data_IF_860386761823
#
_entry.id   IF_860386761823
#
_cell.length_a   1.000
_cell.length_b   1.000
_cell.length_c   1.000
_cell.angle_alpha   90.00
_cell.angle_beta   90.00
_cell.angle_gamma   90.00
#
_symmetry.space_group_name_H-M   'P 1'
#
loop_
_entity.id
_entity.type
_entity.pdbx_description
1 polymer ?
#
# COMPACT_ATOMS: atom_id res chain seq x y z
N UNK A 1 18.14 -34.20 -5.89
CA UNK A 1 16.73 -33.56 -5.56
C UNK A 1 16.94 -32.30 -4.94
N UNK A 2 17.84 -32.54 -3.37
CA UNK A 2 18.14 -30.69 -2.85
C UNK A 2 18.72 -29.51 -3.99
N UNK A 3 19.99 -30.12 -4.47
CA UNK A 3 20.56 -29.20 -5.54
C UNK A 3 19.75 -28.87 -6.72
N UNK A 4 18.98 -29.59 -7.30
CA UNK A 4 18.42 -29.15 -8.37
C UNK A 4 17.40 -28.12 -7.85
N UNK A 5 16.71 -28.33 -6.59
CA UNK A 5 15.94 -27.09 -6.07
C UNK A 5 16.71 -25.96 -5.46
N UNK A 6 17.48 -26.33 -5.25
CA UNK A 6 18.43 -25.05 -5.11
C UNK A 6 19.02 -23.99 -6.54
N UNK A 7 19.18 -24.77 -7.78
CA UNK A 7 19.39 -23.98 -8.84
C UNK A 7 18.24 -23.80 -9.43
N UNK A 8 17.31 -24.20 -8.93
CA UNK A 8 15.83 -23.70 -9.91
C UNK A 8 15.44 -22.14 -8.73
N UNK A 9 15.80 -21.89 -7.81
CA UNK A 9 14.99 -21.08 -6.67
C UNK A 9 16.79 -20.09 -7.70
N UNK A 10 17.88 -20.25 -7.38
CA UNK A 10 19.01 -19.51 -7.91
C UNK A 10 18.55 -18.50 -9.38
N UNK A 11 18.45 -19.83 -10.26
CA UNK A 11 17.64 -19.22 -11.86
C UNK A 11 16.73 -18.27 -11.58
N UNK A 12 15.45 -18.75 -10.95
CA UNK A 12 14.35 -17.78 -10.80
C UNK A 12 14.53 -16.42 -10.34
N UNK A 13 15.85 -16.51 -9.50
CA UNK A 13 15.75 -15.02 -9.08
C UNK A 13 16.74 -14.07 -9.66
N UNK A 14 17.77 -14.94 -10.68
CA UNK A 14 18.75 -14.23 -11.67
C UNK A 14 17.59 -13.70 -12.31
N UNK A 15 16.82 -14.39 -13.16
CA UNK A 15 16.04 -14.02 -14.27
C UNK A 15 14.85 -12.59 -13.98
N UNK A 16 14.71 -13.11 -12.25
CA UNK A 16 13.69 -11.46 -12.00
C UNK A 16 14.23 -10.39 -12.38
N UNK A 17 15.64 -10.40 -12.13
CA UNK A 17 16.80 -8.93 -11.73
C UNK A 17 16.73 -8.62 -13.59
N UNK A 18 16.67 -9.60 -14.73
CA UNK A 18 16.72 -9.11 -15.91
C UNK A 18 15.30 -8.19 -16.26
N UNK A 19 16.15 -7.09 -16.76
CA UNK A 19 14.87 -5.94 -16.89
C UNK A 19 14.32 -6.12 -18.56
N UNK A 20 14.74 -6.38 -19.55
CA UNK A 20 14.67 -6.21 -20.62
C UNK A 20 15.39 -7.55 -21.63
N UNK A 21 14.76 -7.97 -22.96
CA UNK A 21 15.50 -8.72 -23.51
C UNK A 21 16.95 -8.65 -24.00
N UNK A 22 17.76 -7.56 -24.00
CA UNK A 22 18.85 -7.37 -24.12
C UNK A 22 19.57 -7.90 -23.44
N UNK A 23 19.29 -7.73 -21.87
CA UNK A 23 20.11 -8.38 -20.84
C UNK A 23 19.99 -9.90 -20.39
N UNK A 24 18.75 -9.93 -21.17
CA UNK A 24 18.56 -11.50 -21.12
C UNK A 24 19.41 -11.96 -22.17
N UNK A 25 19.92 -11.78 -23.49
CA UNK A 25 20.87 -12.60 -24.42
C UNK A 25 22.20 -12.19 -23.62
N UNK A 26 22.89 -11.58 -22.77
CA UNK A 26 24.29 -11.52 -21.84
C UNK A 26 23.90 -12.10 -20.95
N UNK A 27 23.09 -12.63 -20.52
CA UNK A 27 23.05 -13.28 -18.39
C UNK A 27 22.59 -14.99 -18.97
N UNK A 28 21.52 -15.07 -20.05
CA UNK A 28 21.47 -16.87 -20.53
C UNK A 28 22.30 -17.53 -21.72
N UNK A 29 22.94 -18.38 -21.73
CA UNK A 29 23.82 -18.73 -21.88
C UNK A 29 23.17 -18.94 -23.40
N UNK A 30 23.80 -18.71 -24.79
CA UNK A 30 23.52 -18.90 -25.95
C UNK A 30 22.87 -20.58 -26.16
N UNK A 31 23.85 -21.48 -25.65
CA UNK A 31 23.39 -23.08 -26.03
C UNK A 31 22.48 -23.14 -24.56
N UNK A 32 21.19 -23.69 -24.93
CA UNK A 32 20.40 -24.00 -23.55
C UNK A 32 20.91 -25.73 -23.41
N UNK A 33 21.16 -26.52 -24.54
CA UNK A 33 21.24 -27.86 -24.34
C UNK A 33 21.74 -28.59 -22.96
N UNK A 34 22.94 -27.95 -22.34
CA UNK A 34 23.51 -28.66 -21.19
C UNK A 34 22.38 -28.08 -20.01
N UNK A 35 21.22 -27.26 -20.39
CA UNK A 35 20.27 -26.98 -18.65
C UNK A 35 19.44 -28.19 -18.71
N UNK A 36 18.66 -28.40 -17.70
CA UNK A 36 18.16 -29.22 -17.06
C UNK A 36 16.43 -28.71 -18.11
N UNK A 37 15.88 -29.21 -18.29
CA UNK A 37 14.31 -29.61 -18.73
C UNK A 37 13.36 -28.00 -17.72
N UNK A 38 13.93 -28.22 -16.68
CA UNK A 38 12.78 -27.00 -15.88
C UNK A 38 13.37 -25.48 -16.04
N UNK A 39 15.46 -25.85 -16.13
CA UNK A 39 16.01 -24.19 -15.96
C UNK A 39 15.47 -23.88 -17.53
N UNK A 40 15.35 -24.36 -18.46
CA UNK A 40 15.09 -24.35 -19.93
C UNK A 40 13.67 -23.50 -19.95
N UNK A 41 12.84 -24.45 -19.15
CA UNK A 41 11.53 -24.07 -19.31
C UNK A 41 11.39 -22.49 -18.50
N UNK A 42 12.40 -22.03 -17.32
CA UNK A 42 12.02 -21.07 -16.76
C UNK A 42 12.87 -19.78 -17.47
N UNK A 43 13.75 -20.00 -18.12
CA UNK A 43 14.48 -19.04 -18.67
C UNK A 43 13.39 -18.79 -20.13
N UNK A 44 13.10 -19.66 -20.94
CA UNK A 44 12.28 -19.60 -21.88
C UNK A 44 10.71 -18.63 -21.74
N UNK A 45 10.31 -19.48 -20.13
CA UNK A 45 9.11 -18.34 -19.65
C UNK A 45 9.54 -16.90 -19.56
N UNK A 46 10.31 -16.78 -19.11
CA UNK A 46 11.34 -15.09 -18.79
C UNK A 46 11.34 -14.42 -20.00
N UNK A 47 11.81 -15.37 -21.24
CA UNK A 47 12.16 -14.63 -22.42
C UNK A 47 10.37 -14.01 -23.30
N UNK A 48 9.79 -15.06 -23.32
CA UNK A 48 8.11 -14.99 -23.40
C UNK A 48 7.90 -13.40 -23.11
N UNK A 49 8.10 -13.26 -21.80
CA UNK A 49 7.72 -12.00 -20.90
C UNK A 49 8.16 -11.16 -21.14
N UNK A 50 9.97 -10.80 -21.95
CA UNK A 50 10.50 -9.77 -22.11
C UNK A 50 10.49 -9.65 -23.43
N UNK A 51 9.30 -10.42 -24.36
CA UNK A 51 9.09 -10.40 -25.29
C UNK A 51 7.69 -9.67 -25.61
N UNK A 52 7.27 -9.56 -24.72
CA UNK A 52 5.21 -9.29 -24.49
C UNK A 52 4.97 -10.55 -24.91
N UNK A 53 5.27 -11.80 -25.35
CA UNK A 53 4.27 -13.06 -26.07
C UNK A 53 3.62 -13.84 -24.73
N UNK A 54 3.98 -13.71 -23.72
CA UNK A 54 3.43 -14.12 -22.44
C UNK A 54 3.33 -13.05 -21.38
N UNK A 55 2.44 -13.32 -20.81
CA UNK A 55 2.50 -12.44 -19.13
C UNK A 55 3.44 -13.49 -18.23
N UNK A 56 3.81 -12.35 -17.43
CA UNK A 56 4.66 -13.34 -16.37
C UNK A 56 3.53 -13.88 -15.00
N UNK A 57 3.59 -14.97 -14.69
CA UNK A 57 3.08 -15.62 -13.82
C UNK A 57 3.40 -14.49 -12.70
N UNK A 58 1.86 -13.90 -12.65
CA UNK A 58 2.05 -13.24 -10.98
C UNK A 58 2.14 -13.73 -9.63
N UNK A 59 3.03 -13.18 -9.20
CA UNK A 59 3.44 -13.83 -8.04
C UNK A 59 2.13 -14.17 -7.50
N UNK A 60 2.04 -15.46 -6.37
CA UNK A 60 0.61 -15.80 -5.68
C UNK A 60 -0.12 -14.53 -4.95
N UNK A 61 -1.09 -13.61 -5.26
CA UNK A 61 -1.42 -12.49 -4.60
C UNK A 61 -1.40 -13.00 -3.07
N UNK A 62 -0.83 -12.48 -1.96
CA UNK A 62 -0.31 -12.86 -0.56
C UNK A 62 -2.23 -13.17 0.06
N UNK A 63 -2.32 -13.86 0.62
CA UNK A 63 -3.38 -14.42 1.54
C UNK A 63 -3.19 -14.26 3.05
N UNK A 64 -2.25 -13.82 3.25
CA UNK A 64 -1.72 -13.76 5.11
C UNK A 64 -1.91 -11.89 5.12
N UNK A 65 -3.00 -11.89 6.11
CA UNK A 65 -3.16 -10.52 6.53
C UNK A 65 -2.14 -9.35 6.50
N UNK A 66 -0.97 -10.02 6.73
CA UNK A 66 0.22 -9.64 7.05
C UNK A 66 1.27 -9.19 6.10
N UNK A 67 1.48 -10.48 4.79
CA UNK A 67 2.09 -10.10 3.81
C UNK A 67 0.51 -9.44 2.64
N UNK A 68 -0.40 -9.05 2.44
CA UNK A 68 -1.04 -8.36 2.06
C UNK A 68 -0.81 -6.72 2.49
N UNK A 69 -0.82 -6.53 4.13
CA UNK A 69 -0.37 -5.31 4.70
C UNK A 69 0.78 -4.56 4.26
N UNK A 70 1.92 -5.45 4.19
CA UNK A 70 3.66 -5.10 3.83
C UNK A 70 3.22 -4.84 2.15
N UNK A 71 2.85 -5.85 1.37
CA UNK A 71 2.78 -5.83 -0.08
C UNK A 71 1.83 -4.28 -0.40
N UNK A 72 1.03 -3.89 0.29
CA UNK A 72 0.40 -2.38 0.25
C UNK A 72 1.26 -1.28 0.73
N UNK A 73 1.88 -1.35 1.64
CA UNK A 73 3.40 -0.64 2.33
C UNK A 73 3.81 -1.13 0.92
N UNK A 74 4.75 -1.64 0.37
CA UNK A 74 5.54 -1.79 -0.76
C UNK A 74 5.18 -0.74 -2.03
N UNK A 75 3.40 -0.80 -2.38
CA UNK A 75 2.89 -0.30 -3.64
C UNK A 75 3.20 0.93 -3.34
N UNK A 76 3.15 1.61 -1.79
CA UNK A 76 3.37 3.11 -1.78
C UNK A 76 4.54 3.44 -1.78
N UNK A 77 5.85 2.60 -1.38
CA UNK A 77 7.26 2.81 -1.35
C UNK A 77 7.70 3.30 -3.24
N UNK A 78 7.11 1.97 -3.67
CA UNK A 78 7.64 1.96 -5.28
C UNK A 78 7.06 3.26 -5.55
N UNK A 79 5.94 3.73 -5.63
CA UNK A 79 5.10 5.01 -6.19
C UNK A 79 5.59 6.06 -5.73
N UNK A 80 6.44 6.26 -4.45
CA UNK A 80 7.05 7.57 -3.91
C UNK A 80 8.75 7.79 -4.91
N UNK A 81 9.42 6.27 -5.23
CA UNK A 81 10.57 6.00 -5.42
C UNK A 81 10.55 6.08 -7.37
N UNK A 82 8.92 6.28 -7.87
CA UNK A 82 8.94 5.84 -9.10
C UNK A 82 8.74 7.55 -9.65
N UNK A 83 7.72 8.18 -9.09
CA UNK A 83 7.43 9.79 -9.31
C UNK A 83 6.83 10.94 -8.27
N UNK A 84 7.61 12.25 -8.46
CA UNK A 84 7.73 13.46 -7.78
C UNK A 84 5.88 14.15 -8.25
N UNK A 85 4.93 13.44 -8.73
CA UNK A 85 4.02 14.35 -9.54
C UNK A 85 2.74 13.59 -9.59
N UNK A 86 2.31 12.48 -8.98
CA UNK A 86 1.18 12.25 -8.99
C UNK A 86 0.83 12.12 -7.53
N UNK A 87 0.51 13.11 -6.92
CA UNK A 87 0.11 12.92 -5.41
C UNK A 87 -1.12 12.26 -5.37
N UNK A 88 -2.08 12.51 -5.85
CA UNK A 88 -3.29 11.99 -5.79
C UNK A 88 -3.55 10.61 -5.79
N UNK A 89 -1.88 9.86 -6.60
CA UNK A 89 -2.36 8.16 -6.26
C UNK A 89 -1.77 8.17 -4.95
N UNK A 90 -0.64 8.85 -4.51
CA UNK A 90 0.04 8.43 -3.43
C UNK A 90 -0.96 8.50 -2.04
N UNK A 91 -2.09 9.58 -2.20
CA UNK A 91 -3.09 9.50 -1.01
C UNK A 91 -4.52 9.09 -1.20
N UNK A 92 -4.30 8.26 -2.09
CA UNK A 92 -5.53 7.11 -2.36
C UNK A 92 -4.53 5.47 -2.28
N UNK A 93 -3.55 5.17 -2.11
CA UNK A 93 -3.30 4.34 -1.70
C UNK A 93 -2.97 4.36 -0.13
N UNK A 94 -2.39 5.62 0.64
CA UNK A 94 -2.78 5.62 1.93
C UNK A 94 -3.67 5.29 2.61
N UNK A 95 -5.17 6.21 1.91
CA UNK A 95 -6.21 5.98 2.37
C UNK A 95 -6.92 4.66 2.37
N UNK A 96 -6.61 3.86 1.47
CA UNK A 96 -6.82 1.91 1.24
C UNK A 96 -5.90 1.45 2.15
N UNK A 97 -4.85 1.70 2.52
CA UNK A 97 -4.02 0.69 3.41
C UNK A 97 -4.70 1.17 4.45
N UNK A 98 -4.99 2.14 5.28
CA UNK A 98 -5.66 2.70 6.39
C UNK A 98 -6.78 2.35 6.38
N UNK A 99 -7.76 1.72 5.56
CA UNK A 99 -9.12 0.80 5.68
C UNK A 99 -8.94 -0.31 5.86
N UNK A 100 -7.60 -0.76 4.73
CA UNK A 100 -7.43 -2.21 5.14
C UNK A 100 -7.00 -2.59 6.78
N UNK A 101 -5.98 -1.98 7.15
CA UNK A 101 -5.68 -2.44 8.52
C UNK A 101 -7.09 -2.41 9.79
N UNK A 102 -7.90 -1.33 9.14
CA UNK A 102 -8.99 -0.51 10.00
C UNK A 102 -9.57 -2.11 10.40
N UNK A 103 -10.15 -2.65 8.87
CA UNK A 103 -10.76 -3.98 8.60
C UNK A 103 -10.57 -5.38 9.08
N UNK A 104 -9.36 -4.95 9.04
CA UNK A 104 -8.24 -6.72 9.78
C UNK A 104 -7.84 -6.35 10.96
N UNK A 105 -8.50 -5.14 11.74
CA UNK A 105 -8.72 -5.81 13.37
C UNK A 105 -9.93 -5.31 13.87
N UNK A 106 -10.84 -5.56 12.98
CA UNK A 106 -12.47 -5.36 12.82
C UNK A 106 -12.54 -7.32 13.12
N UNK A 107 -12.14 -7.50 11.78
CA UNK A 107 -12.79 -8.95 11.33
C UNK A 107 -12.71 -10.01 12.13
N UNK A 108 -11.38 -10.30 13.12
CA UNK A 108 -10.85 -11.03 13.87
C UNK A 108 -12.28 -11.11 15.15
N UNK A 109 -12.80 -10.03 15.87
CA UNK A 109 -13.66 -9.85 16.62
C UNK A 109 -14.95 -10.20 16.29
N UNK A 110 -15.23 -10.50 14.83
CA UNK A 110 -16.36 -11.21 14.75
C UNK A 110 -16.61 -12.44 13.86
N UNK A 111 -14.62 -13.25 14.12
CA UNK A 111 -14.57 -14.39 14.05
C UNK A 111 -15.95 -15.50 14.41
N UNK A 112 -16.58 -15.10 16.20
CA UNK A 112 -17.22 -16.42 16.39
C UNK A 112 -18.40 -16.69 16.03
N UNK A 113 -19.08 -15.28 14.84
CA UNK A 113 -19.77 -15.69 13.93
C UNK A 113 -20.18 -16.43 12.32
N UNK A 114 -20.91 -17.16 12.00
CA UNK A 114 -21.22 -17.64 10.83
C UNK A 114 -20.78 -15.85 9.67
N UNK A 115 -21.30 -14.76 9.90
CA UNK A 115 -20.89 -14.00 9.34
C UNK A 115 -19.42 -13.87 8.76
N UNK A 116 -18.46 -14.12 9.71
CA UNK A 116 -16.91 -14.04 8.91
C UNK A 116 -16.66 -15.13 8.25
N UNK A 117 -17.48 -16.45 7.98
CA UNK A 117 -16.88 -17.42 6.97
C UNK A 117 -17.98 -16.55 5.45
N UNK A 118 -18.51 -15.81 5.60
CA UNK A 118 -19.83 -15.31 4.63
C UNK A 118 -18.39 -14.20 4.41
N UNK A 119 -18.13 -13.67 4.57
CA UNK A 119 -16.87 -12.57 4.27
C UNK A 119 -15.46 -12.88 3.66
N UNK A 120 -15.47 -13.88 4.00
CA UNK A 120 -13.84 -14.92 3.65
C UNK A 120 -14.57 -15.74 2.46
N UNK A 121 -15.74 -15.91 2.17
CA UNK A 121 -15.92 -16.50 0.80
C UNK A 121 -16.65 -15.86 -0.35
N UNK A 122 -16.21 -14.73 0.03
CA UNK A 122 -17.53 -13.31 -0.95
C UNK A 122 -16.46 -13.72 -2.18
N UNK A 123 -17.84 -14.76 -2.98
CA UNK A 123 -16.90 -14.43 -4.25
C UNK A 123 -16.69 -13.38 -5.72
N UNK A 124 -17.56 -12.18 -5.24
CA UNK A 124 -16.88 -11.03 -5.25
C UNK A 124 -15.74 -10.67 -5.17
N UNK A 125 -15.16 -10.35 -3.96
CA UNK A 125 -14.19 -10.60 -3.36
C UNK A 125 -13.03 -11.41 -3.99
N UNK A 126 -13.00 -12.35 -4.26
CA UNK A 126 -12.23 -13.69 -4.84
C UNK A 126 -12.19 -13.19 -6.63
N UNK A 127 -13.10 -13.14 -7.15
CA UNK A 127 -12.81 -12.50 -8.82
C UNK A 127 -12.39 -10.95 -8.60
N UNK A 128 -12.45 -10.14 -7.65
CA UNK A 128 -11.72 -8.86 -7.83
C UNK A 128 -10.44 -9.09 -7.52
N UNK A 129 -9.73 -9.87 -6.43
CA UNK A 129 -8.66 -10.53 -5.99
C UNK A 129 -7.97 -11.07 -7.61
N UNK A 130 -8.71 -11.82 -8.01
CA UNK A 130 -7.89 -12.33 -9.43
C UNK A 130 -7.43 -11.24 -10.51
N UNK A 131 -8.57 -10.19 -10.87
CA UNK A 131 -8.42 -9.04 -11.29
C UNK A 131 -7.20 -8.08 -11.37
N UNK A 132 -6.97 -8.30 -9.84
CA UNK A 132 -6.37 -7.24 -8.99
C UNK A 132 -4.84 -7.88 -9.42
N UNK A 133 -4.12 -9.32 -9.45
CA UNK A 133 -3.00 -9.90 -10.22
C UNK A 133 -3.03 -9.44 -11.40
N UNK A 134 -3.96 -9.53 -12.54
CA UNK A 134 -4.24 -9.05 -13.62
C UNK A 134 -3.73 -7.55 -13.86
N UNK A 135 -4.14 -6.29 -12.95
CA UNK A 135 -3.44 -4.97 -13.24
C UNK A 135 -2.55 -4.52 -13.46
N UNK A 136 -3.34 -3.13 -14.52
CA UNK A 136 -1.86 -2.75 -15.03
C UNK A 136 -1.78 -0.85 -14.41
N UNK A 137 -0.69 -0.73 -13.85
CA UNK A 137 -0.52 0.28 -13.17
C UNK A 137 -1.47 0.79 -11.91
N UNK A 138 -0.79 2.04 -11.15
CA UNK A 138 -1.64 2.02 -9.41
C UNK A 138 -3.12 2.61 -9.62
N UNK A 139 -3.37 3.44 -10.80
CA UNK A 139 -4.74 3.55 -10.68
C UNK A 139 -5.88 2.30 -10.74
N UNK A 140 -5.21 1.41 -11.74
CA UNK A 140 -6.55 0.44 -11.33
C UNK A 140 -5.99 -0.79 -10.20
N UNK A 141 -4.95 -0.76 -10.04
CA UNK A 141 -4.67 -1.06 -8.91
C UNK A 141 -6.06 -0.57 -7.48
N UNK A 142 -5.20 0.74 -7.39
CA UNK A 142 -6.32 1.23 -6.57
C UNK A 142 -7.55 1.39 -6.49
N UNK A 143 -8.11 1.32 -7.54
CA UNK A 143 -9.51 0.63 -8.21
C UNK A 143 -10.59 -0.53 -7.74
N UNK A 144 -9.44 -1.64 -8.36
CA UNK A 144 -9.96 -2.92 -7.78
C UNK A 144 -9.50 -2.77 -6.52
N UNK A 145 -8.51 -2.56 -5.51
CA UNK A 145 -8.49 -3.00 -4.04
C UNK A 145 -9.60 -1.54 -3.19
N UNK A 146 -10.40 -0.55 -3.76
CA UNK A 146 -11.57 0.38 -3.37
C UNK A 146 -12.53 -0.90 -3.33
N UNK A 147 -12.79 -1.67 -4.72
CA UNK A 147 -13.87 -2.34 -4.87
C UNK A 147 -14.04 -3.52 -3.42
N UNK A 148 -12.72 -4.35 -3.30
CA UNK A 148 -12.09 -5.21 -2.35
C UNK A 148 -12.70 -4.48 -0.62
N UNK A 149 -12.53 -3.73 -0.64
CA UNK A 149 -12.65 -2.38 0.64
C UNK A 149 -13.91 -2.65 0.89
N UNK A 150 -14.57 -2.23 0.14
CA UNK A 150 -15.89 -1.49 -0.16
C UNK A 150 -16.96 -3.15 0.33
N UNK A 151 -16.51 -3.48 -0.65
CA UNK A 151 -17.53 -5.56 0.05
C UNK A 151 -17.00 -5.81 1.27
N UNK A 152 -15.72 -5.85 1.42
CA UNK A 152 -15.35 -6.19 2.74
C UNK A 152 -15.79 -5.34 3.85
N UNK A 153 -16.01 -4.01 3.60
CA UNK A 153 -16.61 -3.02 4.61
C UNK A 153 -18.28 -3.51 4.83
N UNK A 154 -18.77 -3.32 3.44
CA UNK A 154 -20.03 -3.92 3.74
C UNK A 154 -20.47 -4.66 4.02
N UNK A 155 -19.51 -5.65 4.07
CA UNK A 155 -20.35 -7.38 5.12
C UNK A 155 -19.58 -7.25 6.77
N UNK A 156 -19.14 -6.63 6.51
CA UNK A 156 -18.81 -6.30 8.38
C UNK A 156 -20.01 -5.79 8.84
N UNK A 157 -19.89 -4.28 8.26
CA UNK A 157 -21.61 -2.97 8.88
C UNK A 157 -22.80 -4.17 9.10
N UNK A 158 -22.94 -5.38 8.50
CA UNK A 158 -24.08 -5.92 8.03
C UNK A 158 -23.90 -7.28 9.32
N UNK A 159 -22.86 -8.20 9.29
CA UNK A 159 -22.46 -8.83 10.32
C UNK A 159 -22.34 -7.76 12.40
N UNK A 160 -22.23 -6.71 12.66
CA UNK A 160 -22.44 -5.62 12.99
C UNK A 160 -23.75 -5.46 13.59
N UNK A 161 -24.35 -5.11 12.48
CA UNK A 161 -25.83 -4.75 12.57
C UNK A 161 -26.56 -6.47 13.31
N UNK A 162 -26.40 -7.07 12.70
CA UNK A 162 -27.14 -8.64 12.97
C UNK A 162 -27.06 -9.00 14.08
N UNK A 163 -25.69 -8.73 14.55
CA UNK A 163 -25.15 -8.95 15.91
C UNK A 163 -25.70 -8.33 16.90
N UNK A 164 -25.83 -6.73 16.39
CA UNK A 164 -26.47 -5.71 17.46
C UNK A 164 -27.89 -6.09 17.92
N UNK A 165 -28.69 -6.37 16.74
CA UNK A 165 -30.46 -6.93 16.78
C UNK A 165 -30.55 -8.57 17.57
N UNK A 166 -29.26 -9.11 17.49
CA UNK A 166 -29.39 -10.40 19.15
C UNK A 166 -28.67 -10.17 20.05
N UNK A 167 -27.83 -9.02 20.00
CA UNK A 167 -27.31 -9.06 21.46
C UNK A 167 -27.85 -7.76 21.93
N UNK A 168 -29.15 -7.63 23.01
CA UNK A 168 -29.62 -6.10 23.61
C UNK A 168 -28.47 -5.25 24.24
N UNK A 169 -26.84 -5.51 24.41
CA UNK A 169 -26.54 -5.00 25.64
C UNK A 169 -25.36 -3.83 24.50
N UNK A 170 -25.22 -2.92 25.19
CA UNK A 170 -24.49 -1.76 24.36
C UNK A 170 -24.79 -1.58 23.21
N UNK A 171 -26.05 -1.28 22.67
CA UNK A 171 -26.61 -0.74 21.29
C UNK A 171 -25.62 0.79 20.84
N UNK A 172 -25.04 1.67 21.78
CA UNK A 172 -24.61 2.59 21.62
C UNK A 172 -23.17 3.00 21.34
N UNK A 173 -22.38 1.80 21.31
CA UNK A 173 -21.44 1.05 20.87
C UNK A 173 -21.18 0.18 19.55
N UNK A 174 -22.30 -0.37 19.53
CA UNK A 174 -22.68 -0.98 18.29
C UNK A 174 -23.19 -0.25 17.09
N UNK A 175 -23.78 0.99 17.12
CA UNK A 175 -24.34 2.23 16.39
C UNK A 175 -23.10 3.07 15.96
N UNK A 176 -22.26 3.65 17.45
CA UNK A 176 -21.07 4.04 16.93
C UNK A 176 -20.08 3.47 15.75
N UNK A 177 -20.27 2.32 16.01
CA UNK A 177 -19.06 1.21 15.25
C UNK A 177 -19.73 1.39 13.66
N UNK A 178 -21.15 1.12 13.41
CA UNK A 178 -22.01 1.59 12.45
C UNK A 178 -21.43 2.69 11.55
N UNK A 179 -21.72 3.54 12.33
CA UNK A 179 -21.39 4.98 12.10
C UNK A 179 -19.95 5.19 11.42
N UNK A 180 -19.12 4.72 11.97
CA UNK A 180 -17.15 4.71 11.50
C UNK A 180 -17.61 3.75 10.18
N UNK A 181 -17.66 2.54 10.65
CA UNK A 181 -18.52 1.71 9.32
C UNK A 181 -18.57 2.55 7.84
N UNK A 182 -20.01 3.26 8.14
CA UNK A 182 -20.62 4.19 6.69
C UNK A 182 -19.36 5.22 6.19
N UNK A 183 -18.88 5.58 7.46
CA UNK A 183 -18.03 6.75 7.11
C UNK A 183 -16.62 6.60 6.36
N UNK A 184 -16.44 4.95 6.73
CA UNK A 184 -15.13 4.77 5.82
C UNK A 184 -15.26 4.22 4.35
N UNK A 185 -16.96 3.79 4.29
CA UNK A 185 -17.11 3.92 3.05
C UNK A 185 -17.24 4.89 1.55
N UNK A 186 -16.81 6.36 2.44
CA UNK A 186 -16.86 7.36 1.59
C UNK A 186 -15.90 7.46 0.82
N UNK A 187 -14.60 7.21 1.46
CA UNK A 187 -13.40 7.11 0.34
C UNK A 187 -13.36 6.44 -0.54
N UNK A 188 -13.94 5.07 -0.57
CA UNK A 188 -13.96 3.98 -1.67
C UNK A 188 -14.72 4.25 -2.80
N UNK A 189 -15.76 4.81 -2.23
CA UNK A 189 -17.32 5.59 -2.98
C UNK A 189 -16.45 6.54 -4.06
N UNK A 190 -15.90 7.98 -3.30
CA UNK A 190 -15.24 8.64 -4.46
C UNK A 190 -14.19 8.36 -5.19
N UNK A 191 -13.13 7.33 -4.49
CA UNK A 191 -12.40 6.64 -5.74
C UNK A 191 -12.90 5.78 -7.17
N UNK A 192 -13.78 4.72 -6.32
CA UNK A 192 -14.43 4.09 -7.85
C UNK A 192 -15.43 5.30 -8.72
N UNK A 193 -15.77 6.32 -8.34
CA UNK A 193 -16.12 6.87 -8.57
C UNK A 193 -15.49 7.95 -9.94
N UNK A 194 -14.23 8.27 -9.55
CA UNK A 194 -13.36 8.96 -10.63
C UNK A 194 -12.96 8.25 -11.54
N UNK A 195 -12.91 6.91 -11.48
CA UNK A 195 -12.36 6.02 -12.17
C UNK A 195 -13.01 4.81 -12.82
N UNK A 196 -14.21 5.07 -12.08
CA UNK A 196 -15.99 4.66 -12.80
C UNK A 196 -15.68 4.65 -14.56
N UNK A 197 -15.69 5.60 -15.53
CA UNK A 197 -15.35 5.60 -16.73
C UNK A 197 -14.42 5.10 -17.47
N UNK A 198 -13.07 4.47 -16.42
CA UNK A 198 -12.01 3.73 -17.38
C UNK A 198 -12.13 2.48 -17.01
N UNK A 199 -12.59 1.87 -15.89
CA UNK A 199 -12.84 0.08 -15.66
C UNK A 199 -13.98 -0.07 -15.53
N UNK A 200 -14.36 -1.42 -16.65
CA UNK A 200 -15.89 -1.43 -16.93
C UNK A 200 -16.58 -2.70 -16.14
N UNK A 201 -15.76 -3.33 -15.18
CA UNK A 201 -16.51 -4.33 -13.72
C UNK A 201 -16.69 -3.22 -12.40
N UNK A 202 -17.79 -3.03 -12.27
CA UNK A 202 -18.23 -1.98 -10.80
C UNK A 202 -19.54 -2.99 -10.02
N UNK A 203 -18.63 -3.60 -8.99
CA UNK A 203 -19.50 -4.65 -8.49
C UNK A 203 -19.99 -4.36 -6.65
N UNK A 204 -19.68 -2.95 -6.66
CA UNK A 204 -19.68 -2.71 -5.14
C UNK A 204 -21.33 -2.15 -4.51
N UNK A 205 -21.82 -1.83 -6.17
CA UNK A 205 -23.82 -1.50 -6.03
C UNK A 205 -24.28 -2.56 -6.40
N UNK A 206 -23.82 -3.85 -6.54
CA UNK A 206 -24.87 -4.95 -6.90
C UNK A 206 -25.33 -5.53 -5.30
N UNK A 207 -26.62 -5.64 -5.27
CA UNK A 207 -27.43 -6.73 -4.31
C UNK A 207 -28.34 -5.13 -3.58
N UNK A 208 -29.43 -6.35 -2.75
CA UNK A 208 -30.42 -5.69 -2.21
C UNK A 208 -30.38 -6.06 -0.72
N UNK A 209 -29.51 -5.54 -0.24
CA UNK A 209 -29.45 -5.06 0.98
C UNK A 209 -29.33 -3.90 1.62
N UNK A 210 -29.90 -3.47 2.99
CA UNK A 210 -29.49 -2.05 3.15
C UNK A 210 -28.96 -1.45 3.07
N UNK A 211 -27.64 -2.28 3.53
CA UNK A 211 -26.02 -1.39 2.97
C UNK A 211 -25.82 -1.12 1.51
N UNK A 212 -26.53 -2.07 0.85
CA UNK A 212 -26.33 -1.49 -0.59
C UNK A 212 -27.10 -0.69 -0.94
N UNK A 213 -28.19 0.04 -0.71
CA UNK A 213 -28.82 1.10 -0.68
C UNK A 213 -28.38 2.20 0.18
N UNK A 214 -27.45 1.98 1.03
CA UNK A 214 -26.86 3.42 1.75
C UNK A 214 -25.49 3.19 1.19
N UNK A 215 -24.95 2.33 0.49
CA UNK A 215 -23.86 2.91 -0.54
C UNK A 215 -23.79 3.08 -1.71
N UNK A 216 -25.13 2.68 -2.42
CA UNK A 216 -25.58 3.64 -3.50
C UNK A 216 -26.17 5.27 -3.04
N UNK A 217 -26.67 5.40 -1.91
CA UNK A 217 -27.04 6.89 -1.78
C UNK A 217 -25.28 7.63 -1.25
N UNK A 218 -24.54 6.89 -0.55
CA UNK A 218 -23.50 7.49 -0.52
C UNK A 218 -22.87 7.81 -1.48
N UNK A 219 -22.63 6.72 -2.71
CA UNK A 219 -21.93 7.01 -3.65
C UNK A 219 -22.39 8.13 -4.66
N UNK A 220 -23.79 8.64 -4.80
CA UNK A 220 -24.70 9.41 -5.56
C UNK A 220 -23.77 10.72 -4.95
N UNK A 221 -23.79 10.98 -4.05
CA UNK A 221 -23.17 11.99 -3.05
C UNK A 221 -21.92 12.47 -3.46
N UNK A 222 -21.07 11.09 -3.11
CA UNK A 222 -19.83 11.23 -3.85
C UNK A 222 -19.35 11.13 -5.29
N UNK A 223 -20.29 11.01 -6.21
CA UNK A 223 -20.33 12.01 -7.70
C UNK A 223 -20.70 13.07 -8.09
N UNK A 224 -21.64 13.42 -6.77
CA UNK A 224 -21.77 14.90 -7.00
C UNK A 224 -20.67 15.84 -6.97
N UNK A 225 -20.49 15.67 -5.40
CA UNK A 225 -19.17 16.04 -5.02
C UNK A 225 -18.08 16.31 -5.87
N UNK A 226 -17.50 14.82 -6.26
CA UNK A 226 -16.16 15.26 -7.32
C UNK A 226 -16.92 15.65 -8.96
N UNK A 227 -17.90 16.13 -9.17
CA UNK A 227 -18.53 16.76 -9.75
C UNK A 227 -18.01 18.67 -9.96
N UNK A 228 -18.60 18.95 -8.57
CA UNK A 228 -18.10 20.40 -7.97
C UNK A 228 -16.17 20.69 -8.26
N UNK A 229 -15.67 19.82 -7.49
CA UNK A 229 -14.45 19.64 -7.20
C UNK A 229 -13.57 19.96 -8.49
N UNK A 230 -14.11 20.02 -9.80
CA UNK A 230 -13.54 20.20 -11.00
C UNK A 230 -13.30 21.20 -11.37
N UNK A 231 -14.14 22.47 -10.38
CA UNK A 231 -13.25 23.70 -10.68
C UNK A 231 -11.86 23.99 -9.39
N UNK A 232 -11.07 24.15 -9.85
CA UNK A 232 -9.52 24.25 -9.80
C UNK A 232 -9.47 25.10 -8.42
N UNK A 233 -9.28 25.11 -6.90
CA UNK A 233 -8.04 25.42 -6.37
C UNK A 233 -6.82 25.51 -6.71
N UNK A 234 -6.34 26.62 -7.49
CA UNK A 234 -5.20 26.81 -7.56
C UNK A 234 -4.36 27.74 -5.83
N UNK A 235 -3.56 26.68 -5.52
CA UNK A 235 -3.44 27.07 -3.99
C UNK A 235 -1.83 26.48 -4.65
N UNK A 236 -0.83 27.07 -3.94
CA UNK A 236 0.74 27.03 -4.34
C UNK A 236 1.13 25.91 -3.50
N UNK A 237 0.34 25.16 -2.73
CA UNK A 237 0.36 23.96 -1.64
C UNK A 237 -0.21 22.70 -2.38
N UNK A 238 0.94 21.71 -2.25
CA UNK A 238 -0.02 20.15 -2.65
C UNK A 238 -0.50 20.18 -1.82
N UNK A 239 -2.16 19.94 -2.33
CA UNK A 239 -3.50 19.37 -1.06
C UNK A 239 -3.64 18.07 -0.92
N UNK A 240 -2.75 17.37 -1.48
CA UNK A 240 -2.52 15.62 -0.97
C UNK A 240 -1.45 15.90 0.13
N UNK A 241 -0.77 16.76 0.17
CA UNK A 241 0.42 16.88 1.90
C UNK A 241 -0.37 16.72 2.78
N UNK A 242 -1.34 18.05 2.94
CA UNK A 242 -2.25 18.67 4.16
C UNK A 242 -3.46 16.75 4.33
N UNK A 243 -3.88 16.42 3.12
CA UNK A 243 -4.56 14.96 3.31
C UNK A 243 -3.36 13.74 4.32
N UNK A 244 -2.19 13.68 3.74
CA UNK A 244 -1.13 13.10 4.42
C UNK A 244 -1.13 13.06 5.58
N UNK A 245 -1.03 14.32 5.91
CA UNK A 245 -0.70 14.99 7.58
C UNK A 245 -2.04 14.67 8.02
N UNK A 246 -3.07 15.09 7.47
CA UNK A 246 -4.49 14.22 8.68
C UNK A 246 -5.04 13.36 8.57
N UNK A 247 -4.25 12.08 7.65
CA UNK A 247 -4.19 11.01 7.70
C UNK A 247 -3.24 10.19 9.34
N UNK A 248 -1.79 11.44 9.04
CA UNK A 248 -1.20 10.90 10.21
C UNK A 248 -1.57 11.37 11.51
N UNK A 249 -2.40 12.07 11.62
CA UNK A 249 -3.20 12.83 12.57
C UNK A 249 -4.03 11.46 13.34
N UNK A 250 -4.85 10.97 12.49
CA UNK A 250 -5.82 10.11 12.24
C UNK A 250 -5.41 9.47 12.72
N UNK A 251 -3.85 8.45 12.44
CA UNK A 251 -3.48 7.33 13.09
C UNK A 251 -3.07 6.88 13.81
N UNK A 252 -2.38 8.01 14.50
CA UNK A 252 -2.21 8.97 15.81
C UNK A 252 -3.26 8.70 16.70
N UNK A 253 -4.45 9.29 16.61
CA UNK A 253 -5.28 8.83 17.57
C UNK A 253 -5.78 7.32 17.51
N UNK A 254 -5.98 6.98 16.97
CA UNK A 254 -6.44 5.53 16.37
C UNK A 254 -5.25 4.76 17.44
N UNK A 255 -3.87 4.71 17.30
CA UNK A 255 -2.82 4.47 18.15
C UNK A 255 -3.41 4.33 19.65
N UNK A 256 -3.39 5.49 20.37
CA UNK A 256 -3.56 6.08 21.40
C UNK A 256 -5.39 5.39 22.34
N UNK A 257 -5.89 4.82 21.32
CA UNK A 257 -7.33 3.86 21.33
C UNK A 257 -6.53 2.56 21.93
N UNK A 258 -5.48 1.56 21.85
CA UNK A 258 -5.74 0.56 21.49
C UNK A 258 -4.90 -0.31 22.87
N UNK A 259 -5.42 -0.89 23.07
CA UNK A 259 -5.16 -2.31 23.95
C UNK A 259 -5.28 -3.47 22.89
N UNK A 260 -3.54 -3.92 22.40
CA UNK A 260 -4.02 -4.76 21.74
C UNK A 260 -2.25 -5.87 22.19
N UNK A 261 -2.69 -7.06 21.53
CA UNK A 261 -1.42 -7.84 21.59
C UNK A 261 -0.37 -7.58 20.73
N UNK A 262 1.13 -7.48 21.18
CA UNK A 262 2.01 -6.84 20.45
C UNK A 262 2.38 -8.19 19.46
N UNK A 263 2.94 -7.84 18.08
CA UNK A 263 3.48 -9.12 17.40
C UNK A 263 4.98 -7.98 16.52
N UNK A 264 5.48 -9.13 16.48
CA UNK A 264 7.09 -8.21 16.32
C UNK A 264 6.50 -7.85 14.63
N UNK A 265 7.39 -6.61 14.40
CA UNK A 265 7.90 -6.24 12.90
C UNK A 265 8.23 -7.37 12.47
N UNK A 266 8.50 -7.96 11.39
CA UNK A 266 9.13 -8.94 10.45
C UNK A 266 10.43 -7.96 10.47
N UNK A 267 11.46 -9.05 10.24
CA UNK A 267 12.81 -8.40 9.96
C UNK A 267 12.68 -8.17 8.24
N UNK A 268 13.40 -7.35 7.88
CA UNK A 268 13.55 -7.09 6.52
C UNK A 268 12.65 -6.46 5.94
N UNK A 269 11.80 -5.86 6.82
CA UNK A 269 10.37 -4.93 5.81
C UNK A 269 11.19 -3.44 5.14
N UNK A 270 11.05 -3.00 3.96
CA UNK A 270 11.32 -2.06 2.94
C UNK A 270 10.75 -1.02 3.80
N UNK A 271 12.20 0.02 4.02
CA UNK A 271 11.74 1.02 4.75
C UNK A 271 12.33 2.36 3.60
N UNK A 272 10.69 3.48 3.69
CA UNK A 272 11.31 4.71 2.92
C UNK A 272 12.72 5.34 3.63
N UNK A 273 13.45 5.94 2.96
CA UNK A 273 14.70 7.24 3.42
C UNK A 273 13.84 8.34 4.33
N UNK A 274 14.52 8.79 5.62
CA UNK A 274 13.50 9.43 6.13
C UNK A 274 14.16 10.66 5.54
N UNK A 275 14.29 11.31 4.54
CA UNK A 275 14.90 12.80 3.87
C UNK A 275 13.58 13.59 3.94
N UNK A 276 13.83 14.76 3.89
CA UNK A 276 12.81 15.99 4.14
C UNK A 276 11.64 15.89 3.00
N UNK A 277 11.96 15.77 1.53
CA UNK A 277 10.86 15.44 0.82
C UNK A 277 10.13 14.27 1.20
N UNK A 278 10.26 13.41 1.79
CA UNK A 278 8.94 11.94 2.11
C UNK A 278 8.69 12.06 3.77
N UNK A 279 9.54 13.17 4.33
CA UNK A 279 8.65 13.13 5.61
C UNK A 279 7.53 12.57 5.96
N UNK A 280 6.51 13.22 5.66
CA UNK A 280 5.44 13.17 5.78
C UNK A 280 4.30 11.62 5.54
N UNK A 281 5.31 11.33 4.42
CA UNK A 281 4.76 9.47 4.33
C UNK A 281 5.85 8.72 5.06
N UNK A 282 6.87 8.98 5.38
CA UNK A 282 8.16 7.73 6.07
C UNK A 282 6.82 7.77 7.49
N UNK A 283 6.61 9.38 7.83
CA UNK A 283 5.99 9.39 9.61
C UNK A 283 4.65 8.14 9.30
N UNK A 284 4.07 8.43 8.14
CA UNK A 284 2.78 7.76 8.02
C UNK A 284 2.79 6.46 8.09
N UNK A 285 3.98 5.94 7.43
CA UNK A 285 4.05 4.51 7.08
C UNK A 285 4.97 4.02 8.15
N UNK A 286 5.77 4.33 9.20
CA UNK A 286 6.01 4.09 10.50
C UNK A 286 4.96 3.63 11.03
N UNK A 287 4.13 4.85 11.60
CA UNK A 287 2.71 4.85 12.46
C UNK A 287 1.88 3.91 12.01
N UNK A 288 1.48 3.50 10.52
CA UNK A 288 0.98 2.10 10.27
C UNK A 288 1.43 1.05 10.78
N UNK A 289 2.57 0.90 10.77
CA UNK A 289 3.30 -0.31 11.20
C UNK A 289 3.37 -0.24 12.35
N UNK A 290 3.50 0.20 12.95
CA UNK A 290 3.00 0.56 14.33
C UNK A 290 1.38 0.14 14.74
N UNK A 291 0.66 0.67 14.14
CA UNK A 291 -0.72 0.27 14.41
C UNK A 291 -1.03 -0.79 13.76
N UNK A 292 -0.57 -1.77 12.43
CA UNK A 292 -0.80 -3.13 12.51
C UNK A 292 -0.26 -3.99 13.43
N UNK A 293 1.43 -4.06 13.57
CA UNK A 293 1.35 -5.09 14.57
C UNK A 293 1.53 -4.48 16.33
N UNK A 294 1.19 -3.44 16.60
CA UNK A 294 1.39 -3.39 17.87
C UNK A 294 2.15 -2.68 18.72
N UNK A 295 3.30 -2.38 17.85
CA UNK A 295 4.41 -2.01 18.17
C UNK A 295 4.29 -0.66 18.95
N UNK A 296 5.25 0.58 19.65
CA UNK A 296 5.59 1.48 19.96
C UNK A 296 6.28 1.98 19.00
N UNK A 297 6.15 3.44 18.41
CA UNK A 297 6.77 4.21 17.69
C UNK A 297 8.59 3.83 17.70
N UNK A 298 9.09 3.71 17.18
CA UNK A 298 10.59 3.91 17.26
C UNK A 298 11.34 5.04 17.69
N UNK A 299 11.83 5.31 18.51
CA UNK A 299 12.60 6.56 19.23
C UNK A 299 13.54 7.17 18.37
N UNK A 300 13.48 7.64 17.26
CA UNK A 300 14.48 7.42 16.05
C UNK A 300 15.59 9.19 16.99
N UNK A 301 16.84 8.51 17.49
CA UNK A 301 18.06 9.40 17.24
C UNK A 301 17.52 10.82 16.41
N UNK A 302 17.62 11.62 16.90
CA UNK A 302 17.98 13.34 16.25
C UNK A 302 19.13 13.13 15.43
N UNK A 303 18.92 13.02 13.91
CA UNK A 303 19.98 13.13 12.98
C UNK A 303 20.94 14.08 12.79
N UNK A 304 22.17 14.10 13.67
CA UNK A 304 23.11 14.83 14.31
C UNK A 304 23.84 15.92 13.16
N UNK A 305 23.44 14.85 11.57
CA UNK A 305 23.77 15.60 10.81
C UNK A 305 24.01 17.14 10.35
N UNK A 306 24.20 17.83 10.77
CA UNK A 306 25.17 19.23 11.01
C UNK A 306 26.05 19.38 11.27
N UNK A 307 26.59 18.30 10.81
CA UNK A 307 28.32 18.72 10.76
C UNK A 307 28.77 19.49 9.64
N UNK A 308 28.72 21.02 10.19
CA UNK A 308 29.69 22.05 9.45
C UNK A 308 30.50 21.60 8.01
N UNK A 309 29.81 21.36 6.87
CA UNK A 309 30.72 22.08 5.96
C UNK A 309 31.57 23.12 5.91
N UNK A 310 32.57 23.48 6.84
CA UNK A 310 33.77 23.98 6.97
C UNK A 310 34.87 23.50 6.09
N UNK A 311 34.96 23.75 4.34
CA UNK A 311 35.95 23.75 3.68
C UNK A 311 36.88 24.08 3.97
N UNK A 312 38.06 23.26 3.83
CA UNK A 312 39.49 23.66 4.03
C UNK A 312 39.90 24.97 2.81
N UNK A 313 39.82 26.26 3.54
CA UNK A 313 40.22 27.71 3.32
C UNK A 313 42.18 27.07 2.91
N UNK A 314 41.99 26.53 1.87
CA UNK A 314 43.25 26.46 0.79
C UNK A 314 43.31 27.91 0.39
N UNK A 315 44.17 28.90 0.92
CA UNK A 315 44.36 29.98 0.13
C UNK A 315 46.38 29.36 0.49
N UNK A 316 46.92 29.30 -0.49
CA UNK A 316 48.79 28.83 -0.56
C UNK A 316 48.79 30.86 -1.41
N UNK A 317 49.42 31.14 -0.35
CA UNK A 317 50.73 31.91 -1.22
C UNK A 317 51.59 32.64 -0.44
N UNK A 318 52.94 31.66 0.05
CA UNK A 318 54.27 32.63 0.15
C UNK A 318 54.34 33.96 0.36
N UNK A 319 54.70 33.97 1.67
CA UNK A 319 56.46 34.95 1.62
C UNK A 319 57.25 34.82 2.81
N UNK A 320 58.19 34.22 3.29
CA UNK A 320 59.32 34.73 4.62
C UNK A 320 60.21 35.07 3.60
N UNK A 321 60.87 36.08 3.64
CA UNK A 321 62.23 36.07 4.56
C UNK A 321 62.70 37.20 5.66
N UNK A 322 63.07 36.92 6.72
CA UNK A 322 64.32 37.64 7.59
C UNK A 322 64.07 38.91 8.33
N UNK A 323 64.21 38.99 9.44
CA UNK A 323 65.18 39.98 10.00
C UNK A 323 64.88 41.55 10.01
N UNK A 324 64.46 42.47 10.71
CA UNK A 324 64.93 44.05 11.30
C UNK A 324 63.96 44.05 12.48
N UNK A 325 64.65 43.89 13.56
CA UNK A 325 65.84 44.29 15.20
C UNK A 325 64.86 45.88 15.70
N UNK A 326 65.40 45.56 16.52
CA UNK A 326 64.92 46.98 17.35
C UNK A 326 62.99 46.45 17.97
N UNK A 327 63.32 46.92 19.69
CA UNK A 327 63.74 46.77 20.71
C UNK A 327 63.44 46.07 22.02
#
# INVERSE_FOLDING_TARGET
>A
MAETYHSEKLMTQVLSSVEDAYQLDEVVPRNLDSFCNTTKNIVLQRSFELLGIRKPSAPPFPEEPDQVFEHMMNQIIDQVEIQHHHGDILENQMELLCLHSFLEEILPRLSMSAAAETIRDNHHIKELSNELRDARGPEEINFIQAQILALKCKDIYTAVKDLGNIINQDRRSIEKLNNILLNFLIKPALLISKNKRAHRSFRVTLGDRDIDEIYRDITERAVRESQRQHIREVTDYPSWIEAINMMNNYVSEMMKLRDRFRKPIPDGVRQLPNRADFRAIHEFMSKMRCYHYGTELPIQPEDDDNENEEGPDQNVNDQNPQELVQE
#
